data_IF_037293502814
#
_entry.id   IF_037293502814
#
_cell.length_a   1.000
_cell.length_b   1.000
_cell.length_c   1.000
_cell.angle_alpha   90.00
_cell.angle_beta   90.00
_cell.angle_gamma   90.00
#
_symmetry.space_group_name_H-M   'P 1'
#
loop_
_entity.id
_entity.type
_entity.pdbx_description
1 polymer ?
#
# COMPACT_ATOMS: atom_id res chain seq x y z
N UNK A 1 -11.13 -17.06 2.47
CA UNK A 1 -12.40 -16.12 2.83
C UNK A 1 -13.32 -17.30 2.02
N UNK A 2 -14.31 -17.76 2.98
CA UNK A 2 -15.72 -18.22 1.66
C UNK A 2 -16.16 -17.38 1.19
N UNK A 3 -17.34 -18.20 0.19
CA UNK A 3 -18.00 -17.28 -0.60
C UNK A 3 -19.14 -16.84 0.18
N UNK A 4 -18.90 -15.25 0.17
CA UNK A 4 -20.20 -14.90 0.78
C UNK A 4 -21.52 -14.35 0.07
N UNK A 5 -22.37 -14.55 -0.23
CA UNK A 5 -23.65 -14.09 -1.09
C UNK A 5 -24.38 -13.79 -0.09
N UNK A 6 -24.82 -12.48 -0.82
CA UNK A 6 -25.64 -11.13 -0.88
C UNK A 6 -27.08 -11.35 -1.89
N UNK A 7 -27.88 -10.17 -1.69
CA UNK A 7 -29.04 -10.26 -2.63
C UNK A 7 -28.33 -9.66 -3.94
N UNK A 8 -27.19 -8.82 -4.49
CA UNK A 8 -26.94 -8.46 -5.38
C UNK A 8 -25.58 -8.85 -5.59
N UNK A 9 -24.82 -9.30 -4.70
CA UNK A 9 -23.26 -9.56 -4.46
C UNK A 9 -22.78 -10.96 -4.35
N UNK A 10 -22.28 -11.36 -4.78
CA UNK A 10 -21.36 -12.49 -4.64
C UNK A 10 -19.83 -12.20 -4.27
N UNK A 11 -19.12 -12.11 -3.32
CA UNK A 11 -17.83 -12.20 -2.75
C UNK A 11 -17.08 -13.21 -2.76
N UNK A 12 -16.18 -13.11 -3.49
CA UNK A 12 -15.12 -14.47 -3.28
C UNK A 12 -13.35 -14.63 -3.23
N UNK A 13 -12.95 -15.60 -3.41
CA UNK A 13 -11.45 -15.27 -3.84
C UNK A 13 -11.10 -14.87 -5.19
N UNK A 14 -10.46 -14.03 -5.92
CA UNK A 14 -9.93 -14.11 -7.26
C UNK A 14 -9.66 -15.58 -7.89
N UNK A 15 -10.44 -15.68 -9.21
CA UNK A 15 -9.96 -16.46 -9.51
C UNK A 15 -9.53 -16.45 -11.08
N UNK A 16 -8.66 -17.28 -12.38
CA UNK A 16 -8.14 -17.11 -13.73
C UNK A 16 -9.05 -16.11 -14.52
N UNK A 17 -10.13 -16.09 -14.35
CA UNK A 17 -10.92 -15.49 -15.27
C UNK A 17 -11.21 -13.71 -14.49
N UNK A 18 -10.56 -13.81 -13.81
CA UNK A 18 -10.71 -12.31 -13.35
C UNK A 18 -9.50 -10.85 -13.93
N UNK A 19 -8.53 -11.44 -14.14
CA UNK A 19 -7.71 -10.85 -14.23
C UNK A 19 -7.82 -9.35 -15.63
N UNK A 20 -8.51 -9.31 -16.02
CA UNK A 20 -9.12 -8.47 -17.66
C UNK A 20 -9.81 -7.20 -16.27
N UNK A 21 -10.58 -7.70 -15.38
CA UNK A 21 -11.84 -6.99 -14.39
C UNK A 21 -10.56 -5.84 -13.39
N UNK A 22 -9.52 -7.03 -12.78
CA UNK A 22 -8.39 -6.45 -11.70
C UNK A 22 -7.62 -5.31 -12.60
N UNK A 23 -7.45 -5.68 -13.82
CA UNK A 23 -6.43 -4.53 -14.63
C UNK A 23 -7.34 -3.84 -15.39
N UNK A 24 -8.77 -3.27 -15.66
CA UNK A 24 -9.12 -2.47 -15.45
C UNK A 24 -9.24 -1.66 -14.55
N UNK A 25 -9.50 -1.99 -13.25
CA UNK A 25 -9.37 -1.09 -11.95
C UNK A 25 -7.91 -0.33 -11.66
N UNK A 26 -7.17 -1.38 -12.26
CA UNK A 26 -5.77 -0.64 -12.04
C UNK A 26 -5.18 0.25 -13.02
N UNK A 27 -6.00 0.50 -14.16
CA UNK A 27 -5.33 1.08 -15.04
C UNK A 27 -6.33 2.75 -14.97
N UNK A 28 -7.79 2.65 -14.75
CA UNK A 28 -8.85 3.56 -14.54
C UNK A 28 -8.58 4.66 -13.95
N UNK A 29 -8.21 5.55 -14.26
CA UNK A 29 -7.92 6.81 -13.39
C UNK A 29 -9.15 7.77 -12.08
N UNK A 30 -10.33 6.96 -12.75
CA UNK A 30 -11.47 7.29 -12.02
C UNK A 30 -11.83 6.68 -10.81
N UNK A 31 -11.28 4.78 -10.55
CA UNK A 31 -10.99 3.87 -9.94
C UNK A 31 -10.36 4.37 -9.03
N UNK A 32 -9.04 4.66 -9.64
CA UNK A 32 -7.54 5.31 -8.70
C UNK A 32 -7.78 6.83 -8.26
N UNK A 33 -8.49 7.41 -8.61
CA UNK A 33 -8.61 9.15 -8.33
C UNK A 33 -7.60 9.26 -6.64
N UNK A 34 -8.25 8.60 -5.88
CA UNK A 34 -7.97 8.08 -4.09
C UNK A 34 -7.18 7.39 -4.05
N UNK A 35 -6.81 6.57 -5.01
CA UNK A 35 -5.71 5.04 -4.72
C UNK A 35 -3.94 5.22 -5.48
N UNK A 36 -3.89 6.70 -5.33
CA UNK A 36 -2.80 6.95 -5.95
C UNK A 36 -2.47 7.19 -7.03
N UNK A 37 -3.65 7.06 -8.47
CA UNK A 37 -3.70 7.17 -9.64
C UNK A 37 -3.26 6.19 -10.08
N UNK A 38 -3.33 5.95 -11.56
CA UNK A 38 -3.85 5.00 -12.32
C UNK A 38 -2.62 4.17 -12.76
N UNK A 39 -2.03 2.62 -12.50
CA UNK A 39 -1.17 2.24 -12.99
C UNK A 39 -0.62 2.14 -14.09
N UNK A 40 0.34 1.79 -14.84
CA UNK A 40 1.01 1.52 -16.15
C UNK A 40 0.30 -0.01 -16.24
N UNK A 41 0.09 -0.78 -17.74
CA UNK A 41 -0.50 -1.49 -18.28
C UNK A 41 0.18 -3.37 -17.66
N UNK A 42 1.66 -3.06 -17.66
CA UNK A 42 2.62 -4.03 -17.29
C UNK A 42 2.05 -4.28 -15.55
N UNK A 43 2.55 -3.00 -14.59
CA UNK A 43 2.53 -3.22 -13.46
C UNK A 43 1.08 -3.52 -13.45
N UNK A 44 -0.28 -3.23 -13.58
CA UNK A 44 -1.46 -4.07 -13.82
C UNK A 44 -2.10 -5.39 -13.52
N UNK A 45 -0.67 -6.07 -15.28
CA UNK A 45 -1.36 -7.05 -15.31
C UNK A 45 -0.30 -8.21 -13.97
N UNK A 46 0.83 -7.24 -14.20
CA UNK A 46 1.41 -8.26 -12.91
C UNK A 46 0.97 -8.40 -11.57
N UNK A 47 0.17 -7.58 -11.25
CA UNK A 47 -0.39 -7.32 -9.72
C UNK A 47 -1.85 -7.87 -9.92
N UNK A 48 -2.59 -8.51 -10.91
CA UNK A 48 -3.76 -9.19 -11.28
C UNK A 48 -3.11 -10.37 -11.23
N UNK A 49 -2.00 -10.81 -12.14
CA UNK A 49 -1.53 -12.26 -11.99
C UNK A 49 -1.11 -12.59 -10.57
N UNK A 50 -0.42 -12.01 -9.52
CA UNK A 50 -0.42 -12.12 -8.34
C UNK A 50 -1.79 -12.53 -7.19
N UNK A 51 -2.29 -11.63 -7.61
CA UNK A 51 -3.37 -11.54 -6.79
C UNK A 51 -4.54 -13.03 -7.24
N UNK A 52 -4.08 -13.62 -8.28
CA UNK A 52 -5.18 -14.60 -8.68
C UNK A 52 -4.40 -16.27 -8.21
N UNK A 53 -3.10 -15.86 -8.52
CA UNK A 53 -1.70 -16.96 -8.36
C UNK A 53 -1.54 -17.61 -7.00
N UNK A 54 -2.06 -16.48 -6.42
CA UNK A 54 -1.46 -16.34 -4.53
C UNK A 54 -2.95 -16.22 -3.96
N UNK A 55 -3.71 -17.63 -3.55
CA UNK A 55 -4.65 -17.29 -2.69
C UNK A 55 -4.24 -16.76 -1.54
N UNK A 56 -4.43 -15.26 -1.03
CA UNK A 56 -3.95 -15.15 -0.26
C UNK A 56 -4.91 -14.46 0.72
N UNK A 57 -5.53 -15.46 2.13
CA UNK A 57 -6.51 -14.56 3.05
C UNK A 57 -6.77 -13.08 3.10
N UNK A 58 -8.04 -13.24 2.98
CA UNK A 58 -8.50 -11.72 3.09
C UNK A 58 -8.34 -10.96 1.67
N UNK A 59 -7.84 -11.72 0.90
CA UNK A 59 -8.58 -10.89 -0.56
C UNK A 59 -9.67 -11.43 -1.22
N UNK A 60 -10.28 -10.29 -2.13
CA UNK A 60 -11.90 -11.02 -2.77
C UNK A 60 -11.76 -10.48 -3.90
N UNK A 61 -12.97 -10.94 -5.32
CA UNK A 61 -13.42 -9.53 -5.83
C UNK A 61 -14.59 -9.48 -5.35
N UNK A 62 -15.72 -8.85 -5.93
CA UNK A 62 -17.25 -8.12 -5.64
C UNK A 62 -17.52 -8.49 -7.05
N UNK A 63 -18.25 -9.78 -7.36
CA UNK A 63 -19.00 -10.32 -8.69
C UNK A 63 -20.75 -9.67 -8.69
N UNK A 64 -21.08 -9.07 -9.21
CA UNK A 64 -22.58 -8.55 -9.80
C UNK A 64 -23.24 -9.64 -10.09
N UNK A 65 -24.15 -9.99 -9.12
CA UNK A 65 -25.12 -11.13 -9.69
C UNK A 65 -25.72 -11.16 -10.97
N UNK A 66 -26.37 -10.27 -10.89
CA UNK A 66 -27.10 -9.71 -12.24
C UNK A 66 -26.21 -10.18 -13.41
N UNK A 67 -25.08 -9.18 -13.56
CA UNK A 67 -24.85 -9.44 -14.87
C UNK A 67 -23.10 -10.52 -14.69
N UNK A 68 -23.25 -11.25 -13.56
CA UNK A 68 -22.61 -12.65 -13.98
C UNK A 68 -21.46 -12.15 -13.79
N UNK A 69 -21.22 -10.65 -13.73
CA UNK A 69 -19.11 -10.36 -13.49
C UNK A 69 -18.78 -10.01 -12.68
N UNK A 70 -17.59 -9.57 -12.67
CA UNK A 70 -16.32 -8.42 -11.31
C UNK A 70 -16.57 -7.17 -11.44
N UNK A 71 -17.43 -7.15 -10.43
CA UNK A 71 -17.60 -5.15 -10.65
C UNK A 71 -16.72 -4.55 -9.69
N UNK A 72 -15.72 -5.41 -9.05
CA UNK A 72 -15.07 -4.63 -7.95
C UNK A 72 -13.88 -5.94 -7.38
N UNK A 73 -12.91 -5.18 -6.20
CA UNK A 73 -12.27 -5.95 -5.89
C UNK A 73 -12.03 -5.48 -4.29
N UNK A 74 -11.77 -6.15 -3.07
CA UNK A 74 -10.93 -5.60 -1.75
C UNK A 74 -10.12 -6.90 -1.44
N UNK A 75 -9.90 -6.16 -0.15
CA UNK A 75 -8.84 -7.13 0.67
C UNK A 75 -9.37 -6.43 2.30
N UNK A 76 -9.29 -7.52 3.15
CA UNK A 76 -9.11 -7.70 4.75
C UNK A 76 -7.66 -7.81 4.98
N UNK A 77 -7.09 -6.84 5.51
CA UNK A 77 -5.64 -7.06 5.62
C UNK A 77 -4.76 -6.08 6.83
N UNK A 78 -3.92 -6.38 7.38
CA UNK A 78 -2.92 -5.81 8.14
C UNK A 78 -1.85 -5.26 7.70
N UNK A 79 -2.13 -3.50 7.74
CA UNK A 79 -1.14 -3.09 7.18
C UNK A 79 0.03 -2.73 8.24
N UNK A 80 -0.47 -1.70 9.22
CA UNK A 80 0.05 -1.15 10.31
C UNK A 80 -1.26 -1.44 11.34
N UNK A 81 -0.92 -1.91 12.46
CA UNK A 81 -2.29 -1.64 13.81
C UNK A 81 -3.38 -2.97 13.11
N UNK A 82 -4.60 -2.74 13.65
CA UNK A 82 -6.06 -3.06 13.39
C UNK A 82 -6.03 -3.38 11.86
N UNK A 83 -6.88 -4.70 11.53
CA UNK A 83 -7.23 -5.27 10.22
C UNK A 83 -8.11 -4.33 9.90
N UNK A 84 -7.48 -3.94 8.53
CA UNK A 84 -8.06 -3.27 7.72
C UNK A 84 -8.69 -3.36 6.10
N UNK A 85 -10.03 -3.37 6.34
CA UNK A 85 -11.35 -3.19 4.73
C UNK A 85 -11.18 -2.20 3.65
N UNK A 86 -10.53 -2.77 2.88
CA UNK A 86 -10.28 -1.84 1.36
C UNK A 86 -11.40 -2.40 0.28
N UNK A 87 -11.68 -1.53 -0.21
CA UNK A 87 -12.96 -1.81 -1.46
C UNK A 87 -12.58 -1.09 -2.36
N UNK A 88 -12.92 -1.26 -4.13
CA UNK A 88 -12.98 -0.61 -5.22
C UNK A 88 -13.99 -0.81 -5.94
N UNK A 89 -14.74 -0.53 -6.80
CA UNK A 89 -15.56 -0.99 -7.71
C UNK A 89 -15.24 -0.33 -9.15
N UNK A 90 -15.33 -0.91 -10.43
CA UNK A 90 -15.68 -0.79 -11.51
C UNK A 90 -16.03 0.61 -11.89
N UNK A 91 -15.65 1.48 -12.83
CA UNK A 91 -16.49 2.87 -12.64
C UNK A 91 -17.98 2.24 -13.06
N UNK A 92 -18.08 1.31 -13.57
CA UNK A 92 -19.46 0.98 -15.16
C UNK A 92 -20.81 0.24 -13.90
N UNK A 93 -19.81 0.09 -12.05
CA UNK A 93 -20.94 -0.36 -11.46
C UNK A 93 -20.90 0.40 -10.33
N UNK A 94 -20.99 1.63 -10.21
CA UNK A 94 -20.94 2.90 -9.26
C UNK A 94 -22.30 2.57 -9.28
N UNK A 95 -23.07 3.40 -7.78
CA UNK A 95 -24.05 4.03 -7.41
C UNK A 95 -25.30 2.38 -7.38
N UNK A 96 -25.09 2.07 -7.99
CA UNK A 96 -25.62 0.43 -7.64
C UNK A 96 -26.00 -0.14 -6.32
N UNK A 97 -25.17 0.09 -5.21
CA UNK A 97 -25.35 -0.77 -4.21
C UNK A 97 -24.38 -1.60 -3.69
N UNK A 98 -23.84 -1.90 -4.72
CA UNK A 98 -23.02 -3.02 -4.35
C UNK A 98 -22.03 -3.06 -3.46
N UNK A 99 -21.25 -1.72 -3.20
CA UNK A 99 -20.32 -1.69 -2.69
C UNK A 99 -20.46 -1.73 -1.39
N UNK A 100 -21.48 -0.83 -1.12
CA UNK A 100 -22.08 -0.98 0.57
C UNK A 100 -22.95 -2.40 1.08
N UNK A 101 -22.99 -3.54 0.08
CA UNK A 101 -23.93 -4.91 0.16
C UNK A 101 -22.45 -5.55 0.63
N UNK A 102 -21.20 -5.87 -0.62
CA UNK A 102 -20.34 -6.73 0.08
C UNK A 102 -19.27 -5.85 1.07
N UNK A 103 -19.49 -4.64 1.46
CA UNK A 103 -18.60 -4.41 2.55
C UNK A 103 -19.37 -5.11 3.96
N UNK A 104 -20.65 -4.95 4.38
CA UNK A 104 -21.06 -5.57 5.08
C UNK A 104 -21.19 -6.77 5.10
N UNK A 105 -21.41 -7.58 3.87
CA UNK A 105 -21.22 -9.43 4.29
C UNK A 105 -19.69 -9.54 4.60
N UNK A 106 -18.47 -8.83 4.33
CA UNK A 106 -17.16 -8.74 4.76
C UNK A 106 -17.20 -8.58 6.03
N UNK A 107 -17.66 -7.46 6.55
CA UNK A 107 -17.39 -6.67 7.89
C UNK A 107 -18.29 -8.40 8.94
N UNK A 108 -19.59 -8.33 8.25
CA UNK A 108 -20.56 -9.65 9.31
C UNK A 108 -19.42 -10.55 9.22
N UNK A 109 -19.35 -11.06 8.53
CA UNK A 109 -18.31 -12.45 8.11
C UNK A 109 -16.97 -12.67 9.27
N UNK A 110 -16.84 -11.08 9.05
CA UNK A 110 -15.09 -10.82 9.58
C UNK A 110 -15.66 -11.03 11.40
N UNK A 111 -16.63 -10.19 11.84
CA UNK A 111 -16.66 -10.13 13.33
C UNK A 111 -17.00 -11.28 13.53
N UNK A 112 -18.02 -12.35 13.01
CA UNK A 112 -18.55 -13.36 13.12
C UNK A 112 -17.43 -14.64 13.28
N UNK A 113 -16.27 -14.36 12.37
CA UNK A 113 -15.44 -15.68 12.43
C UNK A 113 -13.98 -14.99 12.88
N UNK A 114 -13.56 -13.87 13.57
CA UNK A 114 -12.48 -13.72 13.79
C UNK A 114 -12.22 -13.25 15.46
N UNK A 115 -11.37 -13.22 16.16
CA UNK A 115 -11.51 -13.01 17.65
C UNK A 115 -11.06 -11.62 17.51
N UNK A 116 -11.10 -11.10 16.65
CA UNK A 116 -10.47 -9.24 16.28
C UNK A 116 -12.11 -8.45 16.72
N UNK A 117 -11.92 -7.54 17.88
CA UNK A 117 -13.33 -6.50 18.05
C UNK A 117 -13.02 -5.77 17.18
N UNK A 118 -12.10 -5.12 15.97
CA UNK A 118 -11.71 -3.85 15.53
C UNK A 118 -11.30 -4.22 13.96
N UNK A 119 -11.99 -3.60 12.98
CA UNK A 119 -12.34 -3.47 11.62
C UNK A 119 -12.27 -2.42 11.03
N UNK A 120 -11.07 -1.52 11.24
CA UNK A 120 -10.75 -0.18 10.09
C UNK A 120 -10.81 -0.11 8.65
N UNK A 121 -11.69 0.83 7.87
CA UNK A 121 -11.15 1.12 6.89
C UNK A 121 -10.66 2.51 6.41
N UNK A 122 -9.75 2.99 5.25
CA UNK A 122 -8.97 4.06 5.38
C UNK A 122 -9.39 4.53 4.10
N UNK A 123 -9.59 6.03 4.19
CA UNK A 123 -10.44 6.67 3.00
C UNK A 123 -9.44 8.21 3.19
N UNK A 124 -9.61 9.06 1.79
CA UNK A 124 -9.07 10.05 1.66
C UNK A 124 -10.45 11.15 2.10
N UNK A 125 -10.09 12.14 2.58
CA UNK A 125 -10.65 12.82 3.39
C UNK A 125 -11.76 13.60 2.48
N UNK A 126 -10.84 13.50 1.23
CA UNK A 126 -11.57 14.64 -0.23
C UNK A 126 -12.87 13.35 -0.61
N UNK A 127 -12.99 11.95 -0.03
CA UNK A 127 -13.26 10.71 -0.90
C UNK A 127 -14.98 10.70 -0.11
N UNK A 128 -15.70 11.72 -0.15
CA UNK A 128 -16.98 11.93 0.50
C UNK A 128 -17.90 10.59 0.32
N UNK A 129 -17.89 9.61 -0.91
CA UNK A 129 -18.45 9.17 -1.41
C UNK A 129 -18.45 7.59 -0.15
N UNK A 130 -16.82 7.43 -0.30
CA UNK A 130 -16.61 6.06 0.67
C UNK A 130 -16.66 6.58 2.09
N UNK A 131 -16.54 7.79 2.35
CA UNK A 131 -17.29 8.23 4.13
C UNK A 131 -18.83 7.83 4.39
N UNK A 132 -19.62 8.58 3.40
CA UNK A 132 -20.77 8.45 3.85
C UNK A 132 -21.36 6.69 3.53
N UNK A 133 -20.60 5.95 2.70
CA UNK A 133 -21.15 4.47 2.86
C UNK A 133 -20.30 3.96 4.38
N UNK A 134 -19.41 4.29 4.31
CA UNK A 134 -18.80 3.87 5.67
C UNK A 134 -19.82 3.85 6.97
N UNK A 135 -20.31 5.22 7.14
CA UNK A 135 -21.09 5.64 8.16
C UNK A 135 -22.18 5.45 8.23
N UNK A 136 -23.09 4.94 7.06
CA UNK A 136 -24.33 4.19 6.51
C UNK A 136 -24.08 2.63 6.88
N UNK A 137 -22.78 2.19 7.13
CA UNK A 137 -22.58 1.21 7.76
C UNK A 137 -22.33 0.83 9.29
N UNK A 138 -22.51 2.07 10.31
CA UNK A 138 -22.08 1.68 11.36
C UNK A 138 -20.13 1.98 11.54
N UNK A 139 -19.57 2.48 10.70
CA UNK A 139 -18.49 2.77 11.20
C UNK A 139 -18.47 4.57 11.87
N UNK A 140 -17.58 4.70 12.85
CA UNK A 140 -17.34 5.89 13.38
C UNK A 140 -16.15 6.39 12.95
N UNK A 141 -15.96 7.29 12.97
CA UNK A 141 -14.72 8.38 12.79
C UNK A 141 -13.94 7.97 13.67
N UNK A 142 -12.83 7.54 13.79
CA UNK A 142 -11.74 7.51 14.66
C UNK A 142 -10.37 8.04 15.05
N UNK A 143 -10.40 9.30 13.71
CA UNK A 143 -9.37 9.79 13.55
C UNK A 143 -9.13 10.04 11.99
N UNK A 144 -7.76 10.67 11.85
CA UNK A 144 -7.30 11.24 10.72
C UNK A 144 -5.69 11.24 10.40
N UNK A 145 -4.93 11.09 9.76
CA UNK A 145 -3.53 11.12 9.77
C UNK A 145 -2.94 11.50 8.40
N UNK A 146 -1.86 12.19 7.94
CA UNK A 146 -1.53 12.22 7.30
C UNK A 146 -0.57 11.16 6.27
N UNK A 147 -1.46 10.33 5.28
CA UNK A 147 -0.16 9.16 4.72
C UNK A 147 0.57 9.83 3.43
N UNK A 148 2.15 10.10 3.64
CA UNK A 148 2.79 10.38 2.48
C UNK A 148 3.11 9.23 1.53
N UNK A 149 2.48 9.58 0.39
CA UNK A 149 2.33 8.87 -1.02
C UNK A 149 2.44 9.82 -2.63
N UNK A 150 4.01 9.60 -2.40
CA UNK A 150 4.46 9.95 -4.10
C UNK A 150 4.80 11.41 -4.40
N UNK A 151 5.08 12.32 -4.41
CA UNK A 151 6.52 12.41 -4.56
C UNK A 151 7.50 12.36 -2.80
N UNK A 152 8.93 11.67 -2.97
CA UNK A 152 9.44 11.57 -1.40
C UNK A 152 9.31 10.59 -0.68
N UNK A 153 8.62 8.73 -1.39
CA UNK A 153 9.13 8.12 -0.25
C UNK A 153 10.25 7.94 0.30
N UNK A 154 10.14 7.47 1.65
CA UNK A 154 10.92 5.88 2.47
C UNK A 154 10.43 5.37 3.09
N UNK A 155 8.56 4.49 2.56
CA UNK A 155 8.34 3.23 3.10
C UNK A 155 9.74 2.20 2.73
N UNK A 156 11.00 2.01 3.90
CA UNK A 156 11.45 1.47 4.02
C UNK A 156 12.30 1.76 5.25
N UNK A 157 12.89 0.09 6.07
CA UNK A 157 13.75 0.38 7.26
C UNK A 157 15.02 0.54 6.57
N UNK A 158 15.52 1.68 6.95
CA UNK A 158 16.88 1.93 6.79
C UNK A 158 17.94 1.63 7.32
N UNK A 159 18.62 0.14 7.30
CA UNK A 159 19.87 -0.25 8.13
C UNK A 159 21.17 0.63 7.63
N UNK A 160 21.42 1.30 8.59
CA UNK A 160 22.72 2.00 8.16
C UNK A 160 23.51 1.09 8.78
N UNK A 161 24.84 0.06 8.20
CA UNK A 161 25.92 -0.23 8.58
C UNK A 161 27.07 0.25 8.86
N UNK A 162 27.93 0.52 10.40
CA UNK A 162 29.02 1.14 9.80
C UNK A 162 30.44 0.32 9.82
N UNK A 163 30.30 0.64 8.74
CA UNK A 163 31.70 -0.22 7.72
C UNK A 163 32.82 0.06 8.80
N UNK A 164 33.05 0.85 9.94
CA UNK A 164 34.32 1.33 10.31
C UNK A 164 34.94 2.67 9.20
N UNK A 165 36.77 2.62 9.73
CA UNK A 165 37.39 3.06 8.82
C UNK A 165 38.24 2.42 8.21
N UNK A 166 38.11 2.96 6.92
CA UNK A 166 38.65 2.28 5.40
C UNK A 166 40.03 2.80 5.55
N UNK A 167 41.30 1.97 5.38
CA UNK A 167 42.50 2.71 4.82
C UNK A 167 42.13 2.72 3.61
N UNK A 168 43.61 4.00 3.15
CA UNK A 168 43.48 4.42 1.57
C UNK A 168 43.80 3.02 0.75
N UNK A 169 44.47 1.68 0.97
CA UNK A 169 44.62 0.79 0.53
C UNK A 169 43.03 0.15 0.21
N UNK A 170 42.50 -0.06 1.10
CA UNK A 170 41.06 -0.45 1.11
C UNK A 170 40.57 0.43 0.38
N UNK A 171 40.62 1.92 0.36
CA UNK A 171 39.81 2.58 -0.65
C UNK A 171 39.91 2.25 -2.22
N UNK A 172 41.34 2.47 -2.44
CA UNK A 172 41.90 1.68 -3.62
C UNK A 172 41.47 0.69 -4.11
N UNK A 173 41.41 -0.50 -3.31
CA UNK A 173 40.86 -1.59 -4.04
C UNK A 173 39.35 -1.73 -3.99
N UNK A 174 38.05 -0.95 -3.67
CA UNK A 174 37.00 -1.26 -4.26
C UNK A 174 36.53 -0.89 -5.86
N UNK A 175 36.18 -1.99 -6.16
CA UNK A 175 35.73 -2.13 -7.59
C UNK A 175 34.20 -2.00 -7.82
N UNK A 176 33.43 -1.48 -8.10
CA UNK A 176 31.92 -1.49 -8.56
C UNK A 176 31.50 -1.82 -10.04
N UNK A 177 30.62 -2.89 -9.90
CA UNK A 177 29.93 -3.28 -11.00
C UNK A 177 29.09 -1.78 -12.42
N UNK A 178 29.88 -1.84 -13.42
CA UNK A 178 29.50 -0.66 -14.38
C UNK A 178 28.33 -1.06 -14.56
N UNK A 179 27.48 -2.13 -14.28
CA UNK A 179 26.25 -2.81 -14.78
C UNK A 179 25.24 -2.09 -13.67
N UNK A 180 26.04 -2.13 -12.96
CA UNK A 180 25.15 -1.91 -11.49
C UNK A 180 25.13 -0.31 -11.03
N UNK A 181 26.14 0.21 -11.43
CA UNK A 181 26.46 1.36 -10.82
C UNK A 181 27.24 2.25 -11.88
N UNK A 182 26.85 3.73 -12.24
CA UNK A 182 26.66 4.35 -13.18
C UNK A 182 28.03 5.47 -12.99
N UNK A 183 27.96 6.18 -11.71
CA UNK A 183 28.71 6.66 -10.86
C UNK A 183 28.91 6.27 -9.69
N UNK A 184 29.70 6.77 -8.55
CA UNK A 184 30.03 7.15 -7.80
C UNK A 184 30.94 8.11 -6.80
N UNK A 185 30.57 8.70 -5.60
CA UNK A 185 31.58 9.39 -5.22
C UNK A 185 31.50 9.14 -3.68
N UNK A 186 32.53 9.78 -2.85
CA UNK A 186 32.60 9.39 -1.90
C UNK A 186 31.86 11.45 -1.60
N UNK A 187 31.29 11.19 0.08
CA UNK A 187 30.18 12.31 0.14
C UNK A 187 30.44 12.40 1.94
N UNK A 188 30.95 13.80 1.92
CA UNK A 188 30.67 13.78 3.34
C UNK A 188 28.64 14.78 3.43
N UNK A 189 28.63 14.91 4.53
CA UNK A 189 26.97 15.00 4.83
C UNK A 189 26.54 16.57 4.13
N UNK A 190 27.51 17.52 3.70
CA UNK A 190 26.93 18.61 3.09
C UNK A 190 26.78 18.31 1.63
N UNK A 191 27.83 17.23 1.27
CA UNK A 191 27.87 16.98 0.19
C UNK A 191 26.73 15.85 -0.40
N UNK A 192 26.03 15.01 1.01
CA UNK A 192 25.25 14.02 0.51
C UNK A 192 23.73 14.83 0.35
N UNK A 193 23.82 15.91 1.09
CA UNK A 193 22.50 17.24 0.98
C UNK A 193 22.07 17.47 -0.04
N UNK A 194 23.25 17.58 -1.02
CA UNK A 194 23.48 18.32 -2.41
C UNK A 194 23.08 17.33 -3.62
N UNK A 195 23.55 16.12 -3.08
CA UNK A 195 23.04 14.75 -4.11
C UNK A 195 22.02 13.89 -3.58
N UNK A 196 21.72 14.00 -2.79
CA UNK A 196 20.58 13.28 -2.56
C UNK A 196 19.23 14.30 -1.88
N UNK A 197 17.93 13.33 -1.82
CA UNK A 197 16.21 14.04 -1.42
C UNK A 197 16.84 14.24 -0.29
N UNK A 198 16.02 15.56 0.04
CA UNK A 198 15.88 16.09 1.57
C UNK A 198 15.55 15.00 2.84
N UNK A 199 14.76 14.62 2.05
CA UNK A 199 14.57 13.41 3.56
C UNK A 199 15.74 12.22 3.83
N UNK A 200 16.51 12.39 2.70
CA UNK A 200 17.75 10.82 2.35
C UNK A 200 18.29 11.52 3.28
N UNK A 201 19.47 13.03 2.66
CA UNK A 201 19.98 13.90 3.23
C UNK A 201 19.94 13.82 5.16
N UNK A 202 19.10 14.69 5.49
CA UNK A 202 18.30 14.19 7.07
C UNK A 202 18.25 12.96 7.91
N UNK A 203 17.69 11.66 6.80
CA UNK A 203 18.57 10.56 7.59
C UNK A 203 20.10 11.07 7.92
N UNK A 204 20.44 10.59 6.56
CA UNK A 204 22.07 10.57 6.98
C UNK A 204 22.62 11.51 7.65
N UNK A 205 22.21 12.54 7.78
CA UNK A 205 23.03 13.40 8.98
C UNK A 205 22.36 13.11 10.57
N UNK A 206 21.32 12.89 10.85
CA UNK A 206 20.79 11.90 12.03
C UNK A 206 21.69 10.46 12.17
N UNK A 207 21.94 10.21 11.02
CA UNK A 207 22.81 8.73 11.72
C UNK A 207 24.17 9.04 11.83
N UNK A 208 24.91 9.74 11.23
CA UNK A 208 26.20 10.45 11.66
C UNK A 208 26.65 11.21 13.03
N UNK A 209 25.20 11.75 13.33
CA UNK A 209 25.27 12.29 15.07
C UNK A 209 24.88 11.12 15.64
N UNK A 210 24.47 10.14 15.23
CA UNK A 210 24.12 9.17 16.49
C UNK A 210 25.39 8.35 16.76
N UNK A 211 25.81 7.87 15.03
CA UNK A 211 26.95 7.31 15.63
C UNK A 211 28.20 7.93 16.33
N UNK A 212 28.03 9.46 15.79
CA UNK A 212 29.33 10.19 16.30
C UNK A 212 28.88 10.38 18.19
N UNK A 213 27.81 10.65 18.43
CA UNK A 213 27.12 10.49 19.88
C UNK A 213 27.26 9.26 20.63
N UNK A 214 27.32 7.98 19.97
CA UNK A 214 27.21 6.49 20.43
C UNK A 214 25.25 6.09 21.38
N UNK A 215 24.78 6.69 20.38
CA UNK A 215 23.57 6.67 20.42
C UNK A 215 23.11 5.81 19.36
N UNK A 216 21.35 5.48 19.55
CA UNK A 216 20.48 4.94 18.79
C UNK A 216 19.51 5.98 18.57
N UNK A 217 19.03 6.12 16.82
CA UNK A 217 18.25 7.12 16.68
C UNK A 217 17.22 6.40 15.73
N UNK A 218 16.09 6.84 15.49
CA UNK A 218 15.06 6.12 15.10
C UNK A 218 14.91 7.21 13.84
N UNK A 219 15.32 6.71 12.73
CA UNK A 219 15.33 7.24 10.70
C UNK A 219 14.12 7.36 10.25
N UNK A 220 12.84 7.11 10.72
CA UNK A 220 11.93 7.17 9.83
C UNK A 220 11.46 8.42 9.32
N UNK A 221 11.86 9.22 9.57
CA UNK A 221 11.59 10.72 9.04
C UNK A 221 12.93 12.15 9.13
N UNK A 222 14.10 11.41 9.68
CA UNK A 222 15.36 11.80 9.51
C UNK A 222 15.49 13.23 10.69
N UNK A 223 14.68 12.63 11.82
CA UNK A 223 14.66 13.64 12.97
C UNK A 223 15.16 12.38 14.42
N UNK A 224 15.77 13.62 15.03
CA UNK A 224 16.24 12.34 16.88
C UNK A 224 14.83 12.55 17.22
#
# INVERSE_FOLDING_TARGET
>A
MEVLTGERVVVRAPAPGDGHALVEMATDARVRRYLGGPKDQVAAEVDAARKIGEARWGQFVIVDQAAGVVAGSGSVARKRGPLEISYHLRHAFWRRGLAGEAVALVRDWFFANTEDNELIATTQQANLASQRLLERLGAVQAGSFERYGRDGRTEGLMLLFDGGHLTPEQTSSIRLSSEELHIWAWSDPPQAEQRLSGLLARRIAVAFDARTSGVTAYLENGHR
#
